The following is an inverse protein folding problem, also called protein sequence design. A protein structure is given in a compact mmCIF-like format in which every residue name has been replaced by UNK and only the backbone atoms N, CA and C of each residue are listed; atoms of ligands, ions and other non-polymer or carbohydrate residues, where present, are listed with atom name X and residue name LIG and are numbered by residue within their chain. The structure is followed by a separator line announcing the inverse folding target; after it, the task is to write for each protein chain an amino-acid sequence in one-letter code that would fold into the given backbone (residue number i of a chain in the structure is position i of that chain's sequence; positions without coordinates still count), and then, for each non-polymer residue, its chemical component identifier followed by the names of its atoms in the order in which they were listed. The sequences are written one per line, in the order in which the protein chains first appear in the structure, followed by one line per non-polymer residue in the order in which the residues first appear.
data_IF_005771069833
#
_entry.id   IF_005771069833
#
_cell.length_a   1.000
_cell.length_b   1.000
_cell.length_c   1.000
_cell.angle_alpha   90.00
_cell.angle_beta   90.00
_cell.angle_gamma   90.00
#
_symmetry.space_group_name_H-M   'P 1'
#
loop_
_entity.id
_entity.type
_entity.pdbx_description
1 polymer ?
#
# COMPACT_ATOMS: atom_id res chain seq x y z
N UNK A 1 -17.57 49.42 -3.22
CA UNK A 1 -16.67 48.76 -4.14
C UNK A 1 -16.98 47.48 -3.30
N UNK A 2 -17.68 46.40 -2.96
CA UNK A 2 -17.89 45.12 -2.19
C UNK A 2 -16.75 44.49 -2.92
N UNK A 3 -16.20 43.94 -1.94
CA UNK A 3 -15.03 42.72 -1.79
C UNK A 3 -16.03 41.62 -1.90
N UNK A 4 -16.30 41.03 -3.11
CA UNK A 4 -16.67 39.65 -3.12
C UNK A 4 -15.89 38.75 -2.44
N UNK A 5 -15.53 38.50 -1.31
CA UNK A 5 -15.00 37.18 -0.80
C UNK A 5 -15.12 36.00 -1.75
N UNK A 6 -14.42 35.44 -2.45
CA UNK A 6 -14.53 33.95 -3.06
C UNK A 6 -14.83 33.42 -1.37
N UNK A 7 -16.09 32.76 -1.31
CA UNK A 7 -15.91 31.85 -0.04
C UNK A 7 -15.24 30.26 -0.84
N UNK A 8 -14.13 30.02 -0.66
CA UNK A 8 -13.67 29.04 -1.29
C UNK A 8 -14.86 27.84 -0.69
N UNK A 9 -15.37 27.42 -1.00
CA UNK A 9 -16.48 26.34 -0.67
C UNK A 9 -14.97 24.94 -0.41
N UNK A 10 -15.05 24.52 0.97
CA UNK A 10 -14.35 23.37 1.23
C UNK A 10 -14.70 22.30 0.42
N UNK A 11 -13.84 21.91 -0.10
CA UNK A 11 -13.97 20.68 -1.09
C UNK A 11 -13.95 19.66 -0.18
N UNK A 12 -15.26 18.95 -0.37
CA UNK A 12 -15.42 17.01 0.11
C UNK A 12 -15.01 15.91 -0.51
N UNK A 13 -13.85 15.66 -0.40
CA UNK A 13 -13.32 14.72 -1.00
C UNK A 13 -13.57 13.04 -0.57
N UNK A 14 -13.96 12.18 -1.18
CA UNK A 14 -14.06 10.87 -0.89
C UNK A 14 -12.95 10.58 -1.54
N UNK A 15 -11.86 9.52 -0.56
CA UNK A 15 -11.14 8.25 -1.35
C UNK A 15 -11.36 7.30 -1.35
N UNK A 16 -11.29 5.77 -2.29
CA UNK A 16 -11.10 4.17 -2.19
C UNK A 16 -10.02 4.24 -2.84
N UNK A 17 -8.78 3.31 -1.98
CA UNK A 17 -7.71 3.05 -1.97
C UNK A 17 -6.69 4.03 -1.25
N UNK A 18 -5.99 3.20 0.07
CA UNK A 18 -4.85 3.73 0.48
C UNK A 18 -4.32 4.56 0.02
N UNK A 19 -3.19 4.49 -1.10
CA UNK A 19 -2.64 4.65 -2.13
C UNK A 19 -2.89 6.17 -2.02
N UNK A 20 -4.29 6.68 -2.76
CA UNK A 20 -4.65 8.05 -3.02
C UNK A 20 -5.46 8.90 -2.01
N UNK A 21 -5.69 7.86 -0.79
CA UNK A 21 -5.88 8.55 0.72
C UNK A 21 -4.45 9.20 1.28
N UNK A 22 -3.42 8.29 0.95
CA UNK A 22 -1.94 9.05 1.26
C UNK A 22 -1.81 10.46 0.52
N UNK A 23 -1.75 9.78 -0.61
CA UNK A 23 -1.79 11.11 -1.73
C UNK A 23 -2.70 12.70 -1.14
N UNK A 24 -3.72 12.44 -1.57
CA UNK A 24 -4.50 13.64 -0.87
C UNK A 24 -3.68 14.33 0.45
N UNK A 25 -3.39 13.01 1.10
CA UNK A 25 -3.07 13.83 2.64
C UNK A 25 -1.74 14.37 2.90
N UNK A 26 -0.65 13.91 1.50
CA UNK A 26 0.68 14.80 1.01
C UNK A 26 0.66 15.49 0.45
N UNK A 27 -0.56 16.00 -0.32
CA UNK A 27 -0.68 17.15 -1.00
C UNK A 27 -1.56 18.14 0.35
N UNK A 28 -1.78 18.20 1.54
CA UNK A 28 -2.09 19.47 2.49
C UNK A 28 -3.56 19.28 2.31
N UNK A 29 -4.40 17.82 2.01
CA UNK A 29 -5.78 18.46 1.67
C UNK A 29 -6.12 17.31 2.73
N UNK A 30 -5.84 16.92 3.81
CA UNK A 30 -6.62 15.81 4.81
C UNK A 30 -7.57 15.84 5.31
N UNK A 31 -7.61 16.87 5.85
CA UNK A 31 -8.80 17.92 6.16
C UNK A 31 -9.99 18.25 5.46
N UNK A 32 -9.58 17.85 4.01
CA UNK A 32 -10.97 17.88 2.71
C UNK A 32 -11.04 16.71 2.78
N UNK A 33 -10.46 15.20 3.27
CA UNK A 33 -11.39 13.90 3.33
C UNK A 33 -12.68 13.75 4.41
N UNK A 34 -13.87 13.59 3.60
CA UNK A 34 -15.41 13.51 4.35
C UNK A 34 -15.43 11.86 4.75
N UNK A 35 -14.64 10.89 3.92
CA UNK A 35 -15.23 9.33 4.42
C UNK A 35 -13.93 8.69 3.11
N UNK A 36 -13.29 7.42 3.67
CA UNK A 36 -12.75 6.72 3.08
C UNK A 36 -13.18 5.02 3.00
N UNK A 37 -12.65 4.47 2.26
CA UNK A 37 -12.46 2.64 1.99
C UNK A 37 -12.38 2.64 3.46
N UNK A 38 -12.04 1.00 3.87
CA UNK A 38 -12.14 0.30 4.80
C UNK A 38 -10.08 0.20 5.21
N UNK A 39 -9.56 0.36 3.69
CA UNK A 39 -7.82 0.05 3.75
C UNK A 39 -7.43 1.18 4.21
N UNK A 40 -7.69 2.79 3.79
CA UNK A 40 -7.34 3.87 4.18
C UNK A 40 -7.15 4.34 5.42
N UNK A 41 -5.87 3.28 6.44
CA UNK A 41 -5.87 3.84 7.38
C UNK A 41 -4.71 4.40 7.94
N UNK A 42 -4.08 5.29 7.35
CA UNK A 42 -3.02 6.03 7.07
C UNK A 42 -3.12 7.31 6.59
N UNK A 43 -3.10 8.67 7.21
CA UNK A 43 -2.68 8.30 8.44
C UNK A 43 -3.51 8.60 9.25
N UNK A 44 -3.29 8.54 10.55
CA UNK A 44 -4.17 7.48 11.44
C UNK A 44 -5.38 8.42 11.52
N UNK A 45 -5.67 9.82 11.28
CA UNK A 45 -7.01 10.38 11.91
C UNK A 45 -8.04 9.77 10.81
N UNK A 46 -7.68 9.02 9.21
CA UNK A 46 -8.23 8.30 8.78
C UNK A 46 -9.20 7.73 8.82
N UNK A 47 -8.99 6.75 10.34
CA UNK A 47 -10.03 5.84 11.01
C UNK A 47 -10.82 5.78 11.53
N UNK A 48 -11.20 7.33 11.84
CA UNK A 48 -12.11 8.28 12.42
C UNK A 48 -13.45 8.73 11.61
N UNK A 49 -12.89 8.59 10.33
CA UNK A 49 -14.36 8.79 9.24
C UNK A 49 -14.64 7.91 9.03
N UNK A 50 -16.12 8.37 8.76
CA UNK A 50 -17.15 7.44 7.72
C UNK A 50 -16.07 6.63 7.25
N UNK A 51 -16.61 5.64 6.67
CA UNK A 51 -16.65 4.46 5.48
C UNK A 51 -16.88 4.38 5.16
N UNK A 52 -16.57 4.24 3.54
CA UNK A 52 -17.92 4.18 2.18
C UNK A 52 -17.59 2.20 1.97
N UNK A 53 -16.93 1.55 2.73
CA UNK A 53 -17.04 0.22 2.87
C UNK A 53 -15.93 -0.61 2.14
N UNK A 54 -15.92 -1.93 1.82
CA UNK A 54 -14.77 -2.59 1.05
C UNK A 54 -15.65 -2.91 -0.18
N UNK A 55 -14.42 -2.62 -1.24
CA UNK A 55 -14.48 -2.94 -2.41
C UNK A 55 -16.20 -3.30 -3.02
N UNK A 56 -16.37 -4.63 -2.67
CA UNK A 56 -17.76 -5.30 -3.56
C UNK A 56 -18.92 -4.97 -2.84
N UNK A 57 -18.59 -4.13 -1.35
CA UNK A 57 -19.74 -3.39 -0.05
C UNK A 57 -19.97 -2.47 -0.76
N UNK A 58 -19.01 -1.45 -1.45
CA UNK A 58 -19.33 0.04 -1.76
C UNK A 58 -20.33 -0.03 -2.78
N UNK A 59 -21.51 0.88 -2.45
CA UNK A 59 -22.38 1.42 -3.58
C UNK A 59 -22.60 2.80 -3.90
N UNK A 60 -23.14 2.95 -4.83
CA UNK A 60 -23.09 4.37 -5.34
C UNK A 60 -23.83 5.39 -4.38
N UNK A 61 -25.24 4.73 -3.72
CA UNK A 61 -26.22 5.17 -3.24
C UNK A 61 -25.56 5.80 -1.78
N UNK A 62 -24.58 4.58 -1.16
CA UNK A 62 -24.13 5.38 0.03
C UNK A 62 -22.82 6.30 -0.32
N UNK A 63 -22.30 6.46 -1.22
CA UNK A 63 -21.18 7.43 -1.51
C UNK A 63 -21.98 8.82 -1.73
N UNK A 64 -23.18 8.73 -2.90
CA UNK A 64 -23.52 10.14 -2.98
C UNK A 64 -24.62 10.69 -1.64
N UNK A 65 -25.13 10.35 -0.98
CA UNK A 65 -25.47 10.51 0.21
C UNK A 65 -24.32 11.22 1.29
N UNK A 66 -23.20 11.00 0.74
CA UNK A 66 -22.10 11.77 1.92
C UNK A 66 -21.80 13.33 1.18
N UNK A 67 -22.75 13.86 -0.38
CA UNK A 67 -22.56 15.03 -0.80
C UNK A 67 -20.95 15.11 -1.35
N UNK A 68 -20.43 14.67 -2.13
CA UNK A 68 -18.95 14.56 -2.28
C UNK A 68 -18.50 15.33 -3.47
N UNK A 69 -17.61 16.36 -3.75
CA UNK A 69 -17.68 17.17 -4.52
C UNK A 69 -16.64 16.35 -5.72
N UNK A 70 -15.64 15.86 -5.07
CA UNK A 70 -15.06 15.21 -5.94
C UNK A 70 -14.67 13.74 -5.41
N UNK A 71 -14.80 12.68 -6.12
CA UNK A 71 -14.26 11.32 -5.78
C UNK A 71 -12.67 10.35 -6.41
N UNK A 72 -11.70 10.20 -5.40
CA UNK A 72 -9.99 9.69 -5.94
C UNK A 72 -10.76 8.21 -6.08
N UNK A 73 -11.01 7.77 -6.71
CA UNK A 73 -10.44 6.05 -7.09
C UNK A 73 -9.48 5.39 -7.09
N UNK A 74 -9.04 4.46 -6.75
CA UNK A 74 -7.87 3.11 -7.58
C UNK A 74 -8.79 2.66 -8.14
N UNK A 75 -8.14 1.92 -9.45
CA UNK A 75 -8.49 1.07 -10.22
C UNK A 75 -8.89 -0.18 -9.62
N UNK A 76 -10.17 -0.63 -9.80
CA UNK A 76 -11.17 -1.88 -9.28
C UNK A 76 -10.91 -2.07 -7.71
N UNK A 77 -11.36 -0.55 -6.97
CA UNK A 77 -11.93 -0.37 -5.94
C UNK A 77 -13.20 -0.43 -6.32
N UNK A 78 -13.56 0.34 -6.86
CA UNK A 78 -15.46 -0.27 -7.62
C UNK A 78 -15.53 -0.71 -8.66
N UNK A 79 -16.78 -1.45 -8.47
CA UNK A 79 -17.03 -2.32 -9.87
C UNK A 79 -17.21 -1.20 -11.10
N UNK A 80 -17.51 -1.80 -11.80
CA UNK A 80 -17.89 -0.89 -13.10
C UNK A 80 -19.51 -0.31 -12.85
N UNK A 81 -20.22 -1.29 -12.29
CA UNK A 81 -21.73 -0.71 -12.49
C UNK A 81 -21.72 0.25 -11.00
N UNK A 82 -21.03 -0.06 -10.46
CA UNK A 82 -20.87 1.48 -9.02
C UNK A 82 -20.14 2.69 -9.90
N UNK A 83 -19.27 2.09 -10.69
CA UNK A 83 -18.30 3.75 -11.21
C UNK A 83 -19.78 4.33 -12.13
N UNK A 84 -20.58 3.57 -13.24
CA UNK A 84 -21.14 4.03 -14.63
C UNK A 84 -22.30 4.46 -13.30
N UNK A 85 -22.70 4.10 -12.05
CA UNK A 85 -23.87 4.55 -11.50
C UNK A 85 -23.50 6.27 -10.81
N UNK A 86 -22.03 6.42 -10.56
CA UNK A 86 -22.07 7.49 -10.02
C UNK A 86 -21.71 8.45 -11.11
N UNK A 87 -20.74 8.18 -11.95
CA UNK A 87 -20.94 8.91 -13.12
C UNK A 87 -22.06 9.65 -14.04
N UNK A 88 -23.14 8.62 -14.04
CA UNK A 88 -24.64 8.86 -14.46
C UNK A 88 -25.38 9.85 -13.43
N UNK A 89 -24.85 10.14 -12.36
CA UNK A 89 -25.86 10.70 -11.20
C UNK A 89 -24.51 12.16 -11.37
N UNK A 90 -23.74 12.28 -12.10
CA UNK A 90 -23.12 13.43 -12.59
C UNK A 90 -22.11 14.15 -11.45
N UNK A 91 -21.45 12.66 -10.77
CA UNK A 91 -20.44 12.60 -9.93
C UNK A 91 -19.08 12.46 -10.35
N UNK A 92 -18.68 13.76 -9.96
CA UNK A 92 -16.97 13.76 -10.31
C UNK A 92 -16.08 12.67 -9.90
N UNK A 93 -15.69 11.68 -10.56
CA UNK A 93 -14.66 10.64 -10.25
C UNK A 93 -13.42 10.88 -11.31
N UNK A 94 -12.25 11.06 -10.46
CA UNK A 94 -10.88 10.58 -10.89
C UNK A 94 -11.02 9.07 -10.51
N UNK A 95 -10.58 8.25 -11.53
CA UNK A 95 -10.03 6.54 -11.70
C UNK A 95 -8.45 7.18 -12.03
N UNK A 96 -7.95 6.49 -10.65
CA UNK A 96 -6.30 6.55 -10.93
C UNK A 96 -5.51 4.98 -10.82
N UNK A 97 -4.72 4.39 -11.80
CA UNK A 97 -4.33 3.21 -12.09
C UNK A 97 -3.59 2.70 -10.46
N UNK A 98 -3.79 1.46 -9.67
CA UNK A 98 -3.25 1.03 -9.09
C UNK A 98 -1.62 0.25 -8.94
N UNK A 99 -0.73 0.08 -9.97
CA UNK A 99 -0.39 -0.94 -10.28
C UNK A 99 1.14 -0.60 -9.11
N UNK A 100 2.05 -1.64 -9.21
CA UNK A 100 2.77 -1.80 -7.63
C UNK A 100 3.99 -1.54 -8.83
N UNK A 101 4.68 -0.25 -9.15
CA UNK A 101 5.71 -0.06 -9.69
C UNK A 101 5.91 1.89 -9.33
N UNK A 102 6.98 2.15 -9.62
CA UNK A 102 7.54 3.93 -8.99
C UNK A 102 7.14 4.49 -10.18
N UNK A 103 6.53 4.20 -11.06
CA UNK A 103 6.80 5.21 -12.54
C UNK A 103 4.81 5.16 -12.32
N UNK A 104 4.45 4.68 -12.30
CA UNK A 104 2.73 4.53 -11.74
C UNK A 104 2.18 5.11 -10.91
N UNK A 105 3.62 4.92 -9.46
CA UNK A 105 3.18 5.56 -8.27
C UNK A 105 3.44 7.54 -8.46
N UNK A 106 4.20 7.66 -9.23
CA UNK A 106 4.50 9.25 -9.81
C UNK A 106 3.55 9.59 -10.34
N UNK A 107 3.10 8.80 -11.56
CA UNK A 107 1.86 9.37 -12.25
C UNK A 107 0.77 9.33 -11.42
N UNK A 108 0.17 8.28 -10.60
CA UNK A 108 -0.94 8.88 -9.55
C UNK A 108 -0.51 9.63 -8.89
N UNK A 109 0.04 10.38 -8.58
CA UNK A 109 0.85 11.48 -7.73
C UNK A 109 0.79 12.77 -8.32
N UNK A 110 0.76 12.57 -9.70
CA UNK A 110 0.46 14.16 -11.01
C UNK A 110 -0.67 13.94 -10.98
N UNK A 111 -1.26 13.03 -11.22
CA UNK A 111 -2.76 12.81 -11.97
C UNK A 111 -3.94 13.40 -10.70
N UNK A 112 -3.45 13.06 -9.44
CA UNK A 112 -4.29 13.34 -8.19
C UNK A 112 -4.23 14.83 -7.99
N UNK A 113 -2.87 15.61 -7.94
CA UNK A 113 -2.31 16.83 -7.46
C UNK A 113 -2.75 18.05 -8.81
N UNK A 114 -3.01 17.11 -9.85
CA UNK A 114 -3.71 18.07 -11.00
C UNK A 114 -4.97 18.16 -10.84
N UNK A 115 -5.89 16.93 -10.47
CA UNK A 115 -6.84 17.70 -10.22
C UNK A 115 -7.25 18.24 -9.16
N UNK A 116 -6.56 18.49 -8.01
CA UNK A 116 -6.50 18.99 -6.80
C UNK A 116 -6.36 20.33 -6.96
N UNK A 117 -5.27 20.36 -7.99
CA UNK A 117 -4.64 21.80 -8.12
C UNK A 117 -3.45 22.06 -7.45
N UNK A 118 -2.78 21.26 -7.08
CA UNK A 118 -1.83 20.37 -5.82
C UNK A 118 -0.56 20.17 -6.96
N UNK A 119 -0.60 20.80 -8.51
CA UNK A 119 0.81 20.04 -9.30
C UNK A 119 1.99 20.44 -8.20
N UNK A 120 2.31 21.96 -7.72
CA UNK A 120 4.31 22.07 -6.69
C UNK A 120 4.09 21.23 -5.98
N UNK A 121 3.09 20.66 -4.94
CA UNK A 121 2.86 19.88 -4.43
C UNK A 121 3.46 17.85 -4.47
N UNK A 122 2.96 18.20 -5.71
CA UNK A 122 2.60 16.69 -6.10
C UNK A 122 4.05 16.27 -6.21
N UNK A 123 4.93 17.24 -6.90
CA UNK A 123 6.40 17.38 -7.53
C UNK A 123 6.75 16.91 -6.39
N UNK A 124 6.84 17.98 -5.08
CA UNK A 124 7.77 17.91 -4.01
C UNK A 124 7.64 16.66 -3.37
N UNK A 125 6.25 15.70 -3.25
CA UNK A 125 6.16 14.44 -2.96
C UNK A 125 7.13 13.63 -3.34
N UNK A 126 7.07 14.04 -4.99
CA UNK A 126 7.65 13.31 -6.29
C UNK A 126 9.33 13.16 -5.71
N UNK A 127 9.64 14.27 -5.07
CA UNK A 127 10.82 14.66 -4.63
C UNK A 127 11.50 14.15 -3.53
N UNK A 128 11.04 14.31 -2.80
CA UNK A 128 10.93 13.98 -1.61
C UNK A 128 11.41 11.44 -1.31
N UNK A 129 10.30 11.58 -2.05
CA UNK A 129 10.36 10.27 -2.10
C UNK A 129 11.92 9.69 -2.90
N UNK A 130 11.96 10.59 -4.29
CA UNK A 130 13.45 10.14 -5.37
C UNK A 130 14.47 9.76 -4.45
N UNK A 131 14.47 11.00 -3.76
CA UNK A 131 15.80 11.32 -2.54
C UNK A 131 15.97 10.44 -1.88
N UNK A 132 14.93 10.07 -1.05
CA UNK A 132 14.92 8.69 0.16
C UNK A 132 15.58 7.69 -0.86
N UNK A 133 14.48 7.34 -2.05
CA UNK A 133 15.00 6.04 -2.57
C UNK A 133 16.48 6.21 -2.80
N UNK A 134 17.42 7.62 -3.48
CA UNK A 134 18.75 7.35 -3.76
C UNK A 134 19.51 7.28 -2.77
N UNK A 135 18.69 7.85 -1.75
CA UNK A 135 20.08 7.50 -0.27
C UNK A 135 20.12 5.84 -0.23
N UNK A 136 18.72 5.29 0.07
CA UNK A 136 18.76 4.36 -0.02
C UNK A 136 19.79 3.58 -1.09
N UNK A 137 19.73 3.38 -2.32
CA UNK A 137 20.34 2.77 -2.89
C UNK A 137 22.30 3.02 -3.16
N UNK A 138 22.45 4.04 -2.16
CA UNK A 138 23.87 4.12 -1.80
C UNK A 138 23.92 3.46 -0.35
N UNK A 139 22.93 3.39 0.09
CA UNK A 139 23.43 2.19 1.24
C UNK A 139 23.53 0.73 0.87
N UNK A 140 22.55 0.27 0.01
CA UNK A 140 22.23 -1.16 -0.94
C UNK A 140 23.89 -1.12 -1.69
N UNK A 141 24.03 -0.38 -2.34
CA UNK A 141 25.33 -0.53 -2.91
C UNK A 141 26.69 -0.43 -2.07
N UNK A 142 26.38 -0.16 -0.75
CA UNK A 142 27.42 -0.50 -0.11
C UNK A 142 26.95 -1.94 1.44
N UNK A 143 26.50 -2.52 1.11
CA UNK A 143 26.12 -3.86 1.21
C UNK A 143 26.68 -4.97 1.00
N UNK A 144 27.22 -5.73 2.02
CA UNK A 144 27.75 -6.98 1.34
C UNK A 144 27.04 -8.71 0.93
N UNK A 145 25.68 -8.50 1.12
CA UNK A 145 25.36 -9.20 1.00
C UNK A 145 23.57 -9.02 0.24
N UNK A 146 22.79 -10.01 -0.56
CA UNK A 146 21.70 -9.72 -0.83
C UNK A 146 21.28 -10.97 0.11
N UNK A 147 20.19 -10.27 0.33
CA UNK A 147 19.07 -11.59 1.95
C UNK A 147 17.57 -11.90 0.77
N UNK A 148 17.92 -13.32 0.54
CA UNK A 148 16.61 -13.81 0.16
C UNK A 148 15.09 -13.97 1.36
N UNK A 149 14.42 -13.33 0.75
CA UNK A 149 13.21 -12.67 1.63
C UNK A 149 12.18 -13.30 0.96
N UNK A 150 11.27 -14.37 1.78
CA UNK A 150 9.85 -15.10 1.51
C UNK A 150 9.10 -14.28 1.73
N UNK A 151 7.97 -13.50 0.99
CA UNK A 151 7.19 -12.39 1.26
C UNK A 151 5.97 -13.09 1.40
N UNK A 152 5.05 -13.44 2.96
CA UNK A 152 4.25 -13.89 3.31
C UNK A 152 2.73 -13.54 3.54
N UNK A 153 1.83 -13.57 2.79
CA UNK A 153 0.49 -13.41 3.27
C UNK A 153 -0.53 -13.76 4.27
N UNK A 154 -0.71 -13.24 5.61
CA UNK A 154 -1.49 -14.14 6.16
C UNK A 154 -2.64 -13.27 7.58
N UNK A 155 -3.52 -14.52 7.28
CA UNK A 155 -5.01 -14.27 7.94
C UNK A 155 -5.24 -15.40 8.83
N UNK A 156 -4.72 -15.02 10.03
CA UNK A 156 -4.76 -16.80 10.73
C UNK A 156 -3.87 -17.89 9.81
N UNK A 157 -3.89 -18.57 11.11
CA UNK A 157 -2.87 -19.72 10.21
C UNK A 157 -3.24 -21.01 9.11
N UNK A 158 -4.78 -20.91 9.09
CA UNK A 158 -5.86 -21.06 7.63
C UNK A 158 -5.67 -20.63 6.52
N UNK A 159 -5.25 -19.65 6.55
CA UNK A 159 -4.66 -18.49 5.45
C UNK A 159 -3.30 -18.11 4.88
N UNK A 160 -2.47 -19.11 4.75
CA UNK A 160 -1.43 -18.71 4.25
C UNK A 160 -0.86 -18.57 2.65
N UNK A 161 -0.38 -17.94 2.58
CA UNK A 161 0.00 -17.53 0.64
C UNK A 161 1.24 -16.98 1.08
N UNK A 162 2.29 -17.34 -0.18
CA UNK A 162 3.02 -16.83 -0.91
C UNK A 162 3.24 -15.66 -2.01
N UNK A 163 3.00 -14.02 -1.87
CA UNK A 163 3.25 -13.73 -2.30
C UNK A 163 4.60 -13.68 -3.39
N UNK A 164 4.00 -13.59 -4.63
CA UNK A 164 5.08 -14.00 -6.06
C UNK A 164 5.43 -12.34 -6.23
N UNK A 165 6.48 -12.16 -7.49
CA UNK A 165 6.64 -11.26 -7.92
C UNK A 165 6.25 -10.01 -8.66
N UNK A 166 4.65 -9.93 -9.14
CA UNK A 166 3.40 -8.97 -9.58
C UNK A 166 2.94 -8.36 -8.74
N UNK A 167 3.38 -8.88 -7.03
CA UNK A 167 2.46 -8.01 -5.70
C UNK A 167 2.87 -7.15 -5.39
N UNK A 168 2.39 -6.19 -4.40
CA UNK A 168 2.61 -5.11 -3.96
C UNK A 168 4.21 -5.59 -3.06
N UNK A 169 4.26 -6.39 -2.49
CA UNK A 169 5.57 -7.23 -2.05
C UNK A 169 7.04 -6.98 -2.79
N UNK A 170 6.74 -6.78 -4.06
CA UNK A 170 7.87 -6.42 -4.74
C UNK A 170 9.00 -5.23 -4.14
N UNK A 171 8.81 -4.51 -3.50
CA UNK A 171 9.31 -3.46 -2.93
C UNK A 171 10.23 -3.53 -2.30
N UNK A 172 10.47 -5.32 -1.47
CA UNK A 172 11.63 -5.46 -1.17
C UNK A 172 12.94 -5.27 -1.81
N UNK A 173 12.83 -5.43 -3.41
CA UNK A 173 13.96 -5.51 -4.26
C UNK A 173 14.88 -4.04 -4.12
N UNK A 174 13.85 -2.90 -3.66
CA UNK A 174 14.03 -1.46 -3.54
C UNK A 174 14.97 -1.42 -2.38
N UNK A 175 14.96 -2.48 -1.02
CA UNK A 175 15.74 -2.63 -0.27
C UNK A 175 17.08 -3.59 -0.26
N UNK A 176 17.49 -3.78 -1.51
CA UNK A 176 18.80 -5.11 -1.72
C UNK A 176 18.31 -6.25 -1.75
N UNK A 177 16.70 -6.95 -1.61
CA UNK A 177 16.79 -8.34 -1.41
C UNK A 177 16.71 -8.93 -2.50
N UNK A 178 16.33 -9.83 -2.67
CA UNK A 178 16.45 -11.04 -3.49
C UNK A 178 14.71 -11.64 -3.23
N UNK A 179 13.51 -11.68 -4.32
CA UNK A 179 12.79 -12.51 -3.91
C UNK A 179 13.05 -14.19 -3.50
N UNK A 180 12.54 -14.97 -2.32
CA UNK A 180 12.86 -16.21 -2.92
C UNK A 180 12.59 -17.46 -3.42
N UNK A 181 11.35 -16.71 -4.16
CA UNK A 181 10.52 -17.73 -5.36
C UNK A 181 10.19 -16.70 -6.39
N UNK A 182 10.83 -16.21 -7.21
CA UNK A 182 10.79 -15.49 -8.59
C UNK A 182 10.33 -16.07 -9.82
N UNK A 183 10.06 -17.45 -9.45
CA UNK A 183 8.54 -17.81 -10.68
C UNK A 183 7.59 -17.81 -10.08
N UNK A 184 7.34 -17.67 -8.81
CA UNK A 184 5.87 -16.92 -8.41
C UNK A 184 4.99 -16.02 -9.20
N UNK A 185 4.09 -16.63 -9.58
CA UNK A 185 3.44 -14.79 -10.02
C UNK A 185 2.25 -15.07 -9.17
N UNK A 186 1.30 -13.54 -8.47
CA UNK A 186 0.57 -13.67 -7.73
C UNK A 186 0.56 -14.10 -6.51
N UNK A 187 -1.05 -14.81 -5.51
CA UNK A 187 -0.63 -15.48 -4.00
C UNK A 187 -0.98 -16.71 -4.46
N UNK A 188 0.11 -17.45 -3.75
CA UNK A 188 -0.13 -19.28 -4.00
C UNK A 188 0.04 -19.67 -2.26
N UNK A 189 -0.81 -20.83 -2.42
CA UNK A 189 -0.58 -21.38 -0.77
C UNK A 189 0.63 -21.72 -0.88
N UNK A 190 0.73 -21.58 0.91
CA UNK A 190 2.27 -21.55 1.63
C UNK A 190 2.38 -23.19 1.56
N UNK A 191 3.33 -23.70 1.24
CA UNK A 191 2.86 -25.85 1.51
C UNK A 191 4.47 -25.79 2.07
N UNK A 192 4.99 -26.61 2.94
CA UNK A 192 6.74 -26.90 3.60
C UNK A 192 7.26 -27.47 3.00
N UNK A 193 7.38 -28.09 1.49
CA UNK A 193 7.91 -28.31 0.87
C UNK A 193 8.67 -27.22 0.16
N UNK A 194 7.90 -26.30 -0.45
CA UNK A 194 8.14 -24.93 -1.44
C UNK A 194 9.12 -24.06 -0.20
N UNK A 195 8.29 -23.78 0.77
CA UNK A 195 9.32 -22.96 1.78
C UNK A 195 10.61 -23.72 2.41
N UNK A 196 10.92 -24.87 2.78
CA UNK A 196 12.29 -25.62 2.71
C UNK A 196 13.16 -25.84 1.55
N UNK A 197 12.64 -25.86 0.46
CA UNK A 197 13.31 -25.61 -1.01
C UNK A 197 13.61 -24.42 -1.00
N UNK A 198 13.08 -23.03 -1.04
CA UNK A 198 13.00 -21.57 -1.39
C UNK A 198 14.47 -21.46 0.04
N UNK A 199 14.08 -21.48 0.98
CA UNK A 199 15.52 -21.52 2.48
C UNK A 199 15.60 -20.02 2.19
N UNK A 200 14.97 -19.26 2.59
CA UNK A 200 14.79 -17.68 2.23
C UNK A 200 15.72 -17.47 3.93
N UNK A 201 16.51 -16.43 3.87
CA UNK A 201 17.12 -16.11 4.82
C UNK A 201 16.21 -15.01 5.85
N UNK A 202 14.89 -14.59 5.60
CA UNK A 202 14.13 -13.64 5.84
C UNK A 202 12.79 -13.65 5.50
N UNK A 203 11.44 -14.09 6.63
CA UNK A 203 10.60 -13.69 6.73
C UNK A 203 9.81 -12.35 6.54
N UNK A 204 8.86 -12.09 5.74
CA UNK A 204 8.68 -11.03 6.00
C UNK A 204 7.25 -11.56 5.72
N UNK A 205 6.36 -10.25 6.92
CA UNK A 205 4.77 -10.25 7.06
C UNK A 205 4.19 -9.11 6.80
N UNK A 206 3.17 -8.61 6.47
CA UNK A 206 2.35 -7.50 6.90
C UNK A 206 2.29 -7.89 8.78
N UNK A 207 2.35 -6.45 9.38
CA UNK A 207 1.90 -6.48 10.89
C UNK A 207 0.98 -7.32 11.39
N UNK A 208 0.15 -7.19 10.87
CA UNK A 208 -1.45 -7.29 10.87
C UNK A 208 -1.40 -9.14 10.66
N UNK A 209 -1.17 -9.67 9.85
CA UNK A 209 -0.52 -10.92 9.21
C UNK A 209 0.38 -11.64 10.43
N UNK A 210 1.50 -11.47 10.89
CA UNK A 210 2.47 -11.63 12.03
C UNK A 210 1.35 -11.76 13.30
N UNK A 211 0.17 -10.55 13.57
CA UNK A 211 -0.14 -10.69 14.73
C UNK A 211 -1.77 -11.55 14.66
N UNK A 212 -1.52 -11.93 13.24
CA UNK A 212 -2.98 -12.90 12.99
C UNK A 212 -2.25 -14.49 13.58
N UNK A 213 -1.53 -14.56 13.64
CA UNK A 213 -0.46 -15.59 13.67
C UNK A 213 -0.27 -16.33 15.30
N UNK A 214 -0.27 -14.91 16.04
CA UNK A 214 0.10 -15.08 17.61
C UNK A 214 1.80 -14.71 17.61
N UNK A 215 2.44 -14.26 16.55
CA UNK A 215 3.33 -13.41 16.42
C UNK A 215 4.77 -14.52 16.17
N UNK A 216 6.15 -14.46 16.39
CA UNK A 216 7.15 -15.31 15.94
C UNK A 216 6.73 -16.43 16.78
N UNK A 217 6.82 -16.41 17.62
CA UNK A 217 6.48 -18.45 18.19
C UNK A 217 5.07 -18.80 17.33
N UNK A 218 4.02 -17.98 16.72
CA UNK A 218 2.65 -19.05 15.72
C UNK A 218 3.62 -19.03 14.50
N UNK A 219 4.85 -18.33 13.67
CA UNK A 219 5.20 -18.42 12.74
C UNK A 219 6.36 -19.88 13.16
N UNK A 220 6.86 -19.73 14.18
CA UNK A 220 7.74 -21.07 14.39
C UNK A 220 7.14 -22.70 14.20
N UNK A 221 5.83 -22.44 14.33
CA UNK A 221 4.78 -23.75 14.36
C UNK A 221 4.60 -24.16 12.79
N UNK A 222 4.87 -23.17 12.15
CA UNK A 222 3.94 -23.35 10.45
C UNK A 222 4.85 -24.53 9.80
N UNK A 223 4.65 -25.65 9.57
CA UNK A 223 5.31 -26.84 8.84
C UNK A 223 6.40 -26.34 8.00
N UNK A 224 7.83 -26.77 8.25
CA UNK A 224 9.01 -26.10 7.16
C UNK A 224 9.76 -24.90 7.83
N UNK A 225 8.88 -24.17 8.32
CA UNK A 225 9.60 -22.95 8.77
C UNK A 225 11.31 -23.28 9.55
N UNK A 226 11.15 -24.07 10.67
CA UNK A 226 11.99 -24.53 11.47
C UNK A 226 13.58 -25.36 10.97
N UNK A 227 13.13 -25.73 9.26
CA UNK A 227 13.72 -26.41 8.65
C UNK A 227 14.72 -25.27 8.17
N UNK A 228 14.33 -24.00 7.66
CA UNK A 228 14.88 -23.14 6.82
C UNK A 228 15.88 -22.31 7.75
N UNK A 229 16.64 -21.43 6.70
CA UNK A 229 17.32 -20.47 7.43
C UNK A 229 16.81 -19.40 8.31
N UNK A 230 15.87 -19.45 7.62
CA UNK A 230 15.00 -17.87 8.61
C UNK A 230 14.28 -18.03 9.83
N UNK A 231 14.20 -19.50 9.99
CA UNK A 231 13.14 -20.26 11.22
C UNK A 231 14.46 -20.42 12.23
N UNK A 232 15.44 -21.01 11.69
CA UNK A 232 16.38 -21.51 12.23
C UNK A 232 17.22 -20.48 13.33
N UNK A 233 17.47 -18.91 12.35
CA UNK A 233 17.86 -17.80 13.10
C UNK A 233 17.18 -16.77 13.73
N UNK A 234 14.93 -17.08 13.56
CA UNK A 234 14.12 -16.52 13.85
C UNK A 234 14.16 -15.12 13.31
N UNK A 235 14.58 -15.23 12.40
CA UNK A 235 14.80 -13.86 10.95
C UNK A 235 13.40 -13.70 10.51
N UNK A 236 12.46 -13.48 11.27
CA UNK A 236 11.12 -13.27 10.75
C UNK A 236 11.17 -11.47 11.25
N UNK A 237 10.46 -10.56 9.97
CA UNK A 237 10.44 -9.24 9.91
C UNK A 237 8.71 -9.26 9.61
N UNK A 238 8.51 -8.10 10.29
CA UNK A 238 7.38 -7.24 9.80
C UNK A 238 7.16 -6.04 10.08
N UNK A 239 6.52 -5.90 8.87
CA UNK A 239 5.90 -4.06 8.55
C UNK A 239 4.72 -3.76 8.27
N UNK A 240 4.37 -2.61 8.46
CA UNK A 240 3.34 -1.89 8.55
C UNK A 240 2.75 -2.43 6.71
N UNK A 241 1.39 -2.76 7.02
CA UNK A 241 0.68 -3.36 5.56
C UNK A 241 0.60 -2.50 4.42
N UNK A 242 -0.07 -1.36 4.89
CA UNK A 242 -0.47 -0.16 4.06
C UNK A 242 0.45 0.53 3.29
N UNK A 243 1.98 0.46 4.25
CA UNK A 243 2.95 1.37 3.68
C UNK A 243 4.15 0.13 2.79
N UNK A 244 3.80 -1.19 3.00
CA UNK A 244 4.10 -2.36 2.43
C UNK A 244 4.24 -2.66 1.05
N UNK A 245 2.73 -2.38 0.81
CA UNK A 245 2.21 -3.27 -0.38
C UNK A 245 1.29 -2.22 -1.22
N UNK A 246 0.93 -0.94 -0.77
CA UNK A 246 0.34 -0.47 -1.47
C UNK A 246 0.94 0.90 -3.04
N UNK A 247 2.13 0.56 -2.23
CA UNK A 247 3.14 1.66 -3.74
C UNK A 247 2.52 3.11 -3.42
N UNK A 248 2.15 3.43 -2.29
CA UNK A 248 2.23 4.88 -1.99
C UNK A 248 3.11 5.91 -1.65
N UNK A 249 3.30 7.22 -1.29
CA UNK A 249 3.92 8.18 -1.07
C UNK A 249 5.54 7.51 -0.31
N UNK A 250 5.10 6.52 0.55
CA UNK A 250 5.67 6.08 1.66
C UNK A 250 6.54 4.70 1.31
N UNK A 251 6.90 4.87 0.01
CA UNK A 251 7.18 3.74 -0.30
C UNK A 251 8.79 3.25 0.29
N UNK A 252 9.40 4.60 -0.32
CA UNK A 252 10.72 4.59 0.08
C UNK A 252 10.73 3.92 1.80
N UNK A 253 10.40 4.80 2.62
CA UNK A 253 10.23 4.30 4.25
C UNK A 253 10.13 3.19 4.07
N UNK A 254 9.01 2.18 3.74
CA UNK A 254 8.74 0.91 3.31
C UNK A 254 10.24 0.32 3.35
N UNK A 255 10.54 0.60 2.17
CA UNK A 255 12.05 -0.09 1.25
C UNK A 255 13.45 0.27 2.43
N UNK A 256 13.50 1.16 2.73
CA UNK A 256 14.20 2.12 3.90
C UNK A 256 14.27 1.10 5.05
N UNK A 257 13.07 0.52 5.98
CA UNK A 257 12.58 -0.40 6.88
C UNK A 257 13.38 -1.43 6.88
N UNK A 258 12.53 -2.46 5.72
CA UNK A 258 13.13 -3.66 5.26
C UNK A 258 14.73 -3.48 5.00
N UNK A 259 15.72 -2.71 4.52
CA UNK A 259 16.98 -2.51 4.35
C UNK A 259 17.51 -2.83 5.77
N UNK A 260 16.91 -1.66 6.85
CA UNK A 260 17.57 -1.47 8.06
C UNK A 260 17.32 -3.09 9.14
N UNK A 261 15.95 -3.79 8.44
CA UNK A 261 15.86 -5.40 9.07
C UNK A 261 16.88 -6.71 8.53
N UNK A 262 16.69 -6.26 7.69
CA UNK A 262 17.51 -7.20 6.46
C UNK A 262 19.48 -7.06 6.11
N UNK A 263 19.67 -6.15 6.74
CA UNK A 263 21.10 -5.91 6.27
C UNK A 263 21.70 -5.52 7.69
#
# INVERSE_FOLDING_TARGET
MLSLASISQAQRIITAGSSSTEIVCGLGLCDKIIATDRTSLYPPQMQSLPSIGYRTSITAEGIISLEPDVMILEKDYVNDVVLNQLKNAGQKVLVVENNSNLEDTKLRIRQIAAAMNKKPEGEALIQNMETELTSLAKKVAQANNTPKVLCVYARGAGNLQVAGNDTGFMIIEMAGTQNAVPEISGYKPLNAEALINANPDYLLFMASGLESLGGINGVLKIPGVAQTTAGKKMQIIAIDGVKLTNWGPRLAEAALEIFEKTH
#
